data_IF_019079572170
#
_entry.id   IF_019079572170
#
_cell.length_a   1.000
_cell.length_b   1.000
_cell.length_c   1.000
_cell.angle_alpha   90.00
_cell.angle_beta   90.00
_cell.angle_gamma   90.00
#
_symmetry.space_group_name_H-M   'P 1'
#
loop_
_entity.id
_entity.type
_entity.pdbx_description
1 polymer ?
#
# COMPACT_ATOMS: atom_id res chain seq x y z
N UNK A 1 12.03 -3.07 17.49
CA UNK A 1 11.42 -1.70 18.05
C UNK A 1 10.15 -1.79 17.82
N UNK A 2 9.28 -1.00 18.70
CA UNK A 2 8.33 -1.18 18.29
C UNK A 2 7.39 0.00 17.51
N UNK A 3 7.56 0.06 16.08
CA UNK A 3 6.64 0.53 15.54
C UNK A 3 5.36 1.04 15.60
N UNK A 4 5.12 1.97 16.51
CA UNK A 4 3.24 2.45 16.70
C UNK A 4 2.68 3.28 15.79
N UNK A 5 3.43 3.56 15.03
CA UNK A 5 2.85 4.51 13.72
C UNK A 5 1.93 3.22 13.04
N UNK A 6 0.58 3.95 12.61
CA UNK A 6 -0.53 3.03 11.78
C UNK A 6 -0.68 3.85 10.20
N UNK A 7 0.05 3.36 9.64
CA UNK A 7 -0.07 4.05 7.96
C UNK A 7 -1.28 3.99 7.57
N UNK A 8 -1.58 4.95 6.53
CA UNK A 8 -3.36 5.15 5.82
C UNK A 8 -2.51 5.22 4.47
N UNK A 9 -2.76 4.25 3.97
CA UNK A 9 -3.09 4.51 2.04
C UNK A 9 -3.52 5.85 1.85
N UNK A 10 -3.44 6.65 1.02
CA UNK A 10 -3.61 7.75 -0.07
C UNK A 10 -5.06 6.91 -0.44
N UNK A 11 -5.77 7.45 -1.01
CA UNK A 11 -6.53 6.91 -1.84
C UNK A 11 -7.39 8.40 -2.98
N UNK A 12 -7.11 9.36 -2.94
CA UNK A 12 -7.22 10.67 -3.55
C UNK A 12 -6.30 10.44 -4.23
N UNK A 13 -6.22 10.91 -5.97
CA UNK A 13 -5.69 11.35 -6.92
C UNK A 13 -4.72 9.86 -7.80
N UNK A 14 -4.97 9.06 -6.89
CA UNK A 14 -5.01 7.32 -7.65
C UNK A 14 -5.79 6.93 -7.87
N UNK A 15 -4.96 5.70 -9.16
CA UNK A 15 -6.09 4.82 -10.06
C UNK A 15 -5.09 3.81 -9.98
N UNK A 16 -5.96 2.56 -9.79
CA UNK A 16 -5.73 1.72 -8.60
C UNK A 16 -6.07 0.71 -9.73
N UNK A 17 -5.14 -0.17 -10.13
CA UNK A 17 -5.40 -1.35 -11.07
C UNK A 17 -5.23 -2.74 -10.58
N UNK A 18 -5.80 -3.63 -10.18
CA UNK A 18 -5.47 -4.83 -10.05
C UNK A 18 -4.96 -5.70 -11.48
N UNK A 19 -3.86 -6.33 -11.60
CA UNK A 19 -3.53 -7.76 -12.47
C UNK A 19 -3.17 -8.86 -11.68
N UNK A 20 -2.98 -9.69 -12.35
CA UNK A 20 -2.68 -10.96 -12.36
C UNK A 20 -1.98 -11.37 -11.02
N UNK A 21 -0.90 -10.53 -11.29
CA UNK A 21 0.52 -10.68 -10.26
C UNK A 21 0.78 -9.33 -9.80
N UNK A 22 0.26 -8.26 -9.86
CA UNK A 22 0.63 -7.10 -8.99
C UNK A 22 -0.27 -6.22 -8.91
N UNK A 23 0.19 -4.90 -8.33
CA UNK A 23 -1.16 -4.00 -8.43
C UNK A 23 -0.82 -2.68 -8.91
N UNK A 24 -1.21 -1.94 -9.89
CA UNK A 24 -0.61 -0.90 -10.73
C UNK A 24 -1.59 0.30 -9.86
N UNK A 25 -0.71 1.14 -9.46
CA UNK A 25 -0.94 2.59 -8.54
C UNK A 25 -0.37 3.57 -9.18
N UNK A 26 -1.15 4.24 -10.52
CA UNK A 26 -0.97 5.21 -11.13
C UNK A 26 -1.38 6.58 -10.44
N UNK A 27 -0.56 7.59 -10.03
CA UNK A 27 -0.88 8.65 -9.27
C UNK A 27 -0.65 9.59 -10.28
N UNK A 28 -2.03 10.41 -10.14
CA UNK A 28 -2.17 11.38 -11.21
C UNK A 28 -1.49 12.99 -11.04
N UNK A 29 -1.46 12.98 -9.69
CA UNK A 29 -0.56 14.12 -9.05
C UNK A 29 0.54 14.32 -9.66
N UNK A 30 1.78 13.56 -9.67
CA UNK A 30 2.91 13.40 -10.43
C UNK A 30 3.72 12.41 -11.84
N UNK A 31 1.71 11.78 -12.15
CA UNK A 31 2.12 11.06 -13.50
C UNK A 31 3.18 9.96 -13.66
N UNK A 32 3.04 9.87 -12.29
CA UNK A 32 4.18 7.96 -11.91
C UNK A 32 2.77 7.08 -11.66
N UNK A 33 3.73 5.32 -12.84
CA UNK A 33 3.05 4.39 -12.03
C UNK A 33 3.65 3.48 -11.23
N UNK A 34 3.85 2.98 -9.77
CA UNK A 34 4.21 2.43 -9.42
C UNK A 34 3.71 0.96 -9.65
N UNK A 35 4.43 -0.23 -9.51
CA UNK A 35 3.64 -1.55 -9.57
C UNK A 35 4.31 -2.22 -8.72
N UNK A 36 3.37 -2.73 -7.47
CA UNK A 36 3.39 -3.20 -6.33
C UNK A 36 3.20 -4.58 -6.76
N UNK A 37 4.26 -5.44 -6.55
CA UNK A 37 4.52 -7.10 -6.16
C UNK A 37 3.67 -7.19 -5.16
N UNK A 38 3.07 -8.93 -5.00
CA UNK A 38 2.01 -9.23 -4.13
C UNK A 38 2.07 -9.10 -2.46
N UNK A 39 3.59 -8.76 -2.14
CA UNK A 39 4.10 -8.37 -0.56
C UNK A 39 3.50 -6.53 -0.24
N UNK A 40 3.77 -5.80 -1.46
CA UNK A 40 3.79 -4.78 -1.16
C UNK A 40 2.12 -4.52 -1.61
N UNK A 41 1.64 -4.87 -2.29
CA UNK A 41 0.46 -4.92 -2.93
C UNK A 41 -0.66 -5.08 -1.49
N UNK A 42 -0.11 -6.33 -0.60
CA UNK A 42 -0.51 -6.83 0.51
C UNK A 42 -0.19 -5.88 1.65
N UNK A 43 0.98 -5.21 2.13
CA UNK A 43 1.35 -4.25 3.11
C UNK A 43 0.28 -2.91 2.65
N UNK A 44 0.48 -2.40 1.40
CA UNK A 44 -0.50 -1.55 0.96
C UNK A 44 -2.01 -1.48 1.26
N UNK A 45 -2.45 -2.73 1.07
CA UNK A 45 -3.86 -2.83 1.27
C UNK A 45 -4.30 -2.56 2.74
N UNK A 46 -2.86 -3.21 4.19
CA UNK A 46 -2.86 -3.25 5.29
C UNK A 46 -3.01 -1.92 6.00
N UNK A 47 -2.19 -1.06 5.23
CA UNK A 47 -2.32 0.96 5.47
C UNK A 47 -3.64 1.12 5.53
N UNK A 48 -3.97 0.89 6.62
CA UNK A 48 -5.88 1.26 6.71
C UNK A 48 -6.07 2.38 8.13
N UNK A 49 -4.66 2.46 8.72
CA UNK A 49 -4.36 3.29 9.95
C UNK A 49 -5.01 2.77 11.35
N UNK A 50 -5.44 1.84 11.17
CA UNK A 50 -5.76 0.35 12.29
C UNK A 50 -4.25 -0.03 12.74
N UNK A 51 -4.05 -0.98 12.00
CA UNK A 51 -2.82 -1.40 12.18
C UNK A 51 -1.28 -1.31 12.03
N UNK A 52 -0.09 -0.93 13.15
CA UNK A 52 0.76 -0.42 13.10
C UNK A 52 1.69 -1.39 12.13
N UNK A 53 3.10 -0.44 12.22
CA UNK A 53 3.69 -1.01 10.90
C UNK A 53 4.49 -2.04 11.42
N UNK A 54 4.44 -2.82 13.10
CA UNK A 54 4.89 -4.08 13.47
C UNK A 54 4.09 -5.19 13.37
N UNK A 55 2.06 -4.88 13.35
CA UNK A 55 1.13 -5.64 12.68
C UNK A 55 1.38 -6.09 11.45
N UNK A 56 1.47 -5.10 10.81
CA UNK A 56 1.46 -4.99 9.40
C UNK A 56 2.60 -5.90 9.00
N UNK A 57 3.97 -5.98 9.45
CA UNK A 57 4.96 -6.72 9.00
C UNK A 57 4.79 -8.20 9.64
N UNK A 58 3.90 -8.60 10.81
CA UNK A 58 3.50 -10.26 10.96
C UNK A 58 2.72 -10.71 9.71
N UNK A 59 2.01 -10.09 8.96
CA UNK A 59 1.07 -10.35 8.26
C UNK A 59 1.79 -11.12 6.73
N UNK A 60 2.98 -10.61 6.23
CA UNK A 60 3.77 -10.87 5.19
C UNK A 60 4.62 -11.69 4.98
#
# INVERSE_FOLDING_TARGET
MNNTQCPIARKNGLVVQEVPDEVLVYDLETNKAHCLNQSAAMIWRSCDGKNSVSEIAALV
#
